data_IF_024708387407
#
_entry.id   IF_024708387407
#
_cell.length_a   1.000
_cell.length_b   1.000
_cell.length_c   1.000
_cell.angle_alpha   90.00
_cell.angle_beta   90.00
_cell.angle_gamma   90.00
#
_symmetry.space_group_name_H-M   'P 1'
#
loop_
_entity.id
_entity.type
_entity.pdbx_description
1 polymer ?
#
# COMPACT_ATOMS: atom_id res chain seq x y z
N UNK A 1 -68.10 -41.47 58.56
CA UNK A 1 -67.18 -42.99 58.19
C UNK A 1 -66.38 -41.84 56.70
N UNK A 2 -65.37 -41.45 57.04
CA UNK A 2 -64.26 -40.81 56.18
C UNK A 2 -63.33 -42.07 55.75
N UNK A 3 -63.31 -42.98 55.01
CA UNK A 3 -62.22 -43.76 54.19
C UNK A 3 -60.89 -43.20 53.57
N UNK A 4 -59.57 -43.22 54.23
CA UNK A 4 -58.69 -42.45 53.32
C UNK A 4 -58.06 -43.69 52.53
N UNK A 5 -57.97 -42.97 51.32
CA UNK A 5 -56.82 -44.09 50.44
C UNK A 5 -55.60 -43.81 50.21
N UNK A 6 -55.07 -44.80 50.92
CA UNK A 6 -53.41 -44.48 50.66
C UNK A 6 -53.15 -44.90 49.50
N UNK A 7 -52.89 -43.79 48.80
CA UNK A 7 -51.67 -44.05 47.96
C UNK A 7 -50.51 -44.73 47.70
N UNK A 8 -50.29 -45.89 46.69
CA UNK A 8 -49.14 -46.70 46.96
C UNK A 8 -48.42 -45.75 45.95
N UNK A 9 -47.04 -46.10 47.05
CA UNK A 9 -45.64 -45.53 46.91
C UNK A 9 -45.40 -46.39 45.67
N UNK A 10 -44.76 -45.95 44.02
CA UNK A 10 -44.50 -47.40 43.76
C UNK A 10 -42.96 -47.56 43.89
N UNK A 11 -42.87 -48.59 43.66
CA UNK A 11 -41.48 -49.77 44.41
C UNK A 11 -40.96 -49.27 43.35
N UNK A 12 -39.42 -48.53 43.79
CA UNK A 12 -38.39 -48.10 42.85
C UNK A 12 -37.55 -49.42 42.50
N UNK A 13 -37.72 -49.74 41.03
CA UNK A 13 -37.05 -51.03 40.79
C UNK A 13 -35.53 -50.56 40.89
N UNK A 14 -34.53 -51.16 41.29
CA UNK A 14 -33.39 -51.05 41.25
C UNK A 14 -32.72 -51.22 39.68
N UNK A 15 -31.86 -50.21 39.22
CA UNK A 15 -31.27 -50.48 38.01
C UNK A 15 -29.93 -51.59 38.21
N UNK A 16 -30.14 -52.26 37.29
CA UNK A 16 -29.10 -53.36 37.02
C UNK A 16 -27.89 -52.54 36.76
N UNK A 17 -26.18 -53.50 37.17
CA UNK A 17 -24.83 -52.96 37.00
C UNK A 17 -25.08 -52.84 35.73
N UNK A 18 -25.48 -53.91 34.33
CA UNK A 18 -25.15 -53.85 33.00
C UNK A 18 -25.67 -52.13 32.51
N UNK A 19 -27.32 -51.89 32.98
CA UNK A 19 -27.69 -50.87 32.70
C UNK A 19 -26.97 -49.24 33.10
N UNK A 20 -26.17 -48.92 33.93
CA UNK A 20 -24.89 -48.06 34.51
C UNK A 20 -24.33 -48.14 33.40
N UNK A 21 -23.65 -49.11 33.02
CA UNK A 21 -22.71 -49.38 32.16
C UNK A 21 -22.92 -49.11 31.07
N UNK A 22 -23.92 -49.64 30.19
CA UNK A 22 -24.22 -48.71 29.35
C UNK A 22 -24.96 -47.62 29.16
N UNK A 23 -25.25 -46.98 30.09
CA UNK A 23 -26.18 -45.74 30.46
C UNK A 23 -24.50 -44.95 30.21
N UNK A 24 -23.19 -45.00 31.22
CA UNK A 24 -22.14 -44.58 31.34
C UNK A 24 -21.25 -44.40 29.46
N UNK A 25 -21.73 -45.74 28.58
CA UNK A 25 -20.74 -45.74 27.99
C UNK A 25 -21.68 -44.65 26.47
N UNK A 26 -22.52 -45.03 26.18
CA UNK A 26 -23.49 -43.91 25.52
C UNK A 26 -23.51 -42.29 25.88
N UNK A 27 -23.38 -42.15 27.34
CA UNK A 27 -23.00 -40.65 28.02
C UNK A 27 -21.63 -40.05 27.45
N UNK A 28 -20.58 -40.84 27.68
CA UNK A 28 -19.44 -40.66 27.09
C UNK A 28 -19.45 -40.49 25.15
N UNK A 29 -19.75 -41.52 24.49
CA UNK A 29 -20.29 -41.46 23.45
C UNK A 29 -21.08 -40.27 22.98
N UNK A 30 -22.14 -39.29 24.14
CA UNK A 30 -22.87 -38.31 22.99
C UNK A 30 -21.93 -37.14 23.34
N UNK A 31 -21.18 -37.11 24.79
CA UNK A 31 -20.27 -36.21 25.12
C UNK A 31 -18.92 -35.94 24.15
N UNK A 32 -18.77 -37.19 23.98
CA UNK A 32 -17.16 -37.37 22.65
C UNK A 32 -17.73 -36.27 21.16
N UNK A 33 -18.85 -37.00 20.94
CA UNK A 33 -19.62 -36.67 18.99
C UNK A 33 -19.77 -34.39 19.72
N UNK A 34 -20.36 -34.45 21.10
CA UNK A 34 -20.73 -32.53 21.17
C UNK A 34 -19.06 -32.22 21.13
N UNK A 35 -17.90 -32.30 22.30
CA UNK A 35 -16.67 -32.30 22.01
C UNK A 35 -16.07 -31.52 20.17
N UNK A 36 -16.70 -32.89 19.70
CA UNK A 36 -15.95 -33.12 18.29
C UNK A 36 -16.96 -31.89 17.44
N UNK A 37 -17.85 -31.63 17.57
CA UNK A 37 -18.47 -30.38 16.78
C UNK A 37 -18.37 -29.20 17.39
N UNK A 38 -17.82 -29.02 18.57
CA UNK A 38 -17.62 -27.62 18.79
C UNK A 38 -16.07 -27.28 18.61
N UNK A 39 -15.22 -28.29 18.56
CA UNK A 39 -14.18 -28.10 18.12
C UNK A 39 -14.14 -28.14 16.83
N UNK A 40 -15.10 -28.52 15.59
CA UNK A 40 -15.16 -28.19 14.54
C UNK A 40 -16.02 -26.66 14.21
N UNK A 41 -16.80 -26.42 15.03
CA UNK A 41 -17.26 -24.94 14.92
C UNK A 41 -16.31 -23.80 15.44
N UNK A 42 -15.84 -24.37 15.95
CA UNK A 42 -14.83 -23.06 16.48
C UNK A 42 -13.55 -22.81 15.68
N UNK A 43 -12.80 -23.84 14.78
CA UNK A 43 -11.87 -23.93 13.66
C UNK A 43 -12.42 -23.14 12.68
N UNK A 44 -13.80 -23.27 12.18
CA UNK A 44 -14.64 -23.10 10.73
C UNK A 44 -14.60 -21.35 11.49
N UNK A 45 -15.23 -21.17 12.47
CA UNK A 45 -15.20 -19.55 13.03
C UNK A 45 -13.86 -18.66 12.51
N UNK A 46 -12.64 -19.78 13.18
CA UNK A 46 -11.91 -18.73 13.51
C UNK A 46 -11.01 -19.09 11.82
N UNK A 47 -10.94 -19.69 10.58
CA UNK A 47 -11.06 -19.68 9.41
C UNK A 47 -11.57 -18.81 8.58
N UNK A 48 -13.01 -18.14 9.20
CA UNK A 48 -13.58 -17.07 8.36
C UNK A 48 -13.22 -16.05 8.95
N UNK A 49 -13.19 -15.98 10.40
CA UNK A 49 -12.89 -14.37 10.87
C UNK A 49 -10.99 -14.01 10.37
N UNK A 50 -10.40 -14.74 9.89
CA UNK A 50 -8.98 -14.98 9.71
C UNK A 50 -9.32 -14.60 8.19
N UNK A 51 -9.74 -15.06 6.90
CA UNK A 51 -10.36 -15.29 5.87
C UNK A 51 -11.25 -13.36 6.03
N UNK A 52 -11.98 -13.13 6.99
CA UNK A 52 -12.49 -11.80 6.53
C UNK A 52 -11.66 -10.69 6.69
N UNK A 53 -10.37 -10.90 8.17
CA UNK A 53 -9.88 -9.81 8.21
C UNK A 53 -8.85 -9.27 7.24
N UNK A 54 -8.12 -10.44 6.73
CA UNK A 54 -7.22 -10.55 5.30
C UNK A 54 -7.95 -9.77 4.03
N UNK A 55 -9.44 -10.40 4.40
CA UNK A 55 -9.68 -9.72 2.34
C UNK A 55 -10.02 -7.78 2.96
N UNK A 56 -10.56 -7.41 4.40
CA UNK A 56 -10.41 -6.37 4.55
C UNK A 56 -9.27 -5.34 5.20
N UNK A 57 -8.03 -6.38 4.86
CA UNK A 57 -6.79 -5.42 5.27
C UNK A 57 -6.19 -5.34 3.69
N UNK A 58 -6.88 -6.46 2.57
CA UNK A 58 -6.34 -6.63 1.49
C UNK A 58 -7.32 -5.42 0.34
N UNK A 59 -8.16 -5.00 0.84
CA UNK A 59 -8.71 -3.43 0.22
C UNK A 59 -8.16 -2.42 0.81
N UNK A 60 -7.72 -2.33 2.01
CA UNK A 60 -7.04 -1.27 2.33
C UNK A 60 -5.40 -0.76 1.71
N UNK A 61 -4.70 -2.19 1.76
CA UNK A 61 -3.92 -2.58 0.42
C UNK A 61 -3.84 -1.61 -0.99
N UNK A 62 -4.74 -2.57 -1.44
CA UNK A 62 -5.31 -2.03 -2.95
C UNK A 62 -5.66 -0.32 -3.28
N UNK A 63 -6.28 0.24 -2.25
CA UNK A 63 -6.82 1.64 -2.13
C UNK A 63 -4.95 2.53 -1.57
N UNK A 64 -4.70 1.83 -1.27
CA UNK A 64 -3.27 2.69 -0.94
C UNK A 64 -2.06 2.53 -2.20
N UNK A 65 -2.23 1.28 -2.73
CA UNK A 65 -1.33 0.96 -4.09
C UNK A 65 -2.02 1.89 -5.22
N UNK A 66 -3.31 1.96 -5.24
CA UNK A 66 -3.87 2.67 -6.64
C UNK A 66 -4.23 4.03 -6.23
N UNK A 67 -3.68 4.76 -5.18
CA UNK A 67 -3.35 6.06 -4.85
C UNK A 67 -2.24 6.23 -5.45
N UNK A 68 -0.96 5.84 -5.05
CA UNK A 68 0.68 5.79 -5.37
C UNK A 68 0.86 5.88 -7.12
N UNK A 69 -0.24 4.57 -7.52
CA UNK A 69 0.09 4.21 -9.23
C UNK A 69 -0.66 5.34 -9.67
N UNK A 70 -2.20 5.92 -9.43
CA UNK A 70 -2.70 6.94 -9.90
C UNK A 70 -2.09 8.59 -10.10
N UNK A 71 -1.01 8.66 -9.18
CA UNK A 71 0.08 9.12 -8.93
C UNK A 71 1.10 9.33 -9.35
N UNK A 72 1.50 8.01 -10.55
CA UNK A 72 2.84 7.91 -11.01
C UNK A 72 2.74 8.73 -12.24
N UNK A 73 4.38 9.31 -12.40
CA UNK A 73 4.93 10.52 -13.19
C UNK A 73 4.08 11.77 -12.97
N UNK A 74 3.39 12.06 -12.33
CA UNK A 74 2.34 13.19 -12.01
C UNK A 74 3.42 14.04 -11.15
N UNK A 75 3.61 15.54 -11.15
CA UNK A 75 4.28 16.45 -10.38
C UNK A 75 3.23 17.89 -10.88
N UNK A 76 3.71 18.64 -9.85
CA UNK A 76 2.87 19.84 -9.55
C UNK A 76 3.62 20.56 -11.21
N UNK A 77 4.36 19.95 -12.12
CA UNK A 77 4.92 20.61 -13.23
C UNK A 77 3.81 20.34 -14.40
N UNK A 78 4.62 21.17 -15.37
CA UNK A 78 3.94 21.11 -16.57
C UNK A 78 4.67 19.66 -16.95
N UNK A 79 3.46 18.77 -17.37
CA UNK A 79 3.81 17.11 -18.36
C UNK A 79 4.93 17.96 -19.59
N UNK A 80 5.07 18.87 -20.05
CA UNK A 80 5.78 19.44 -21.28
C UNK A 80 7.54 19.90 -20.44
N UNK A 81 7.25 20.15 -18.90
CA UNK A 81 8.41 20.60 -18.54
C UNK A 81 9.85 19.33 -18.68
N UNK A 82 11.04 19.44 -19.49
CA UNK A 82 11.93 18.65 -19.60
C UNK A 82 12.84 19.22 -18.93
N UNK A 83 14.23 19.22 -18.45
CA UNK A 83 15.73 19.26 -18.66
C UNK A 83 15.96 20.13 -20.07
N UNK A 84 16.18 21.14 -19.69
CA UNK A 84 16.96 21.77 -20.97
C UNK A 84 18.13 20.63 -21.98
N UNK A 85 18.39 21.18 -23.20
CA UNK A 85 18.84 20.53 -23.91
C UNK A 85 19.91 19.76 -23.79
N UNK A 86 21.11 20.84 -23.24
CA UNK A 86 22.26 20.28 -22.48
C UNK A 86 22.16 19.56 -21.47
N UNK A 87 20.81 19.60 -20.65
CA UNK A 87 20.97 18.47 -19.51
C UNK A 87 21.33 16.91 -19.74
N UNK A 88 22.04 16.35 -19.27
CA UNK A 88 21.97 14.71 -19.02
C UNK A 88 20.78 14.16 -18.27
N UNK A 89 19.95 13.59 -18.39
CA UNK A 89 19.06 13.30 -17.32
C UNK A 89 19.57 12.67 -15.76
N UNK A 90 19.49 12.90 -14.83
CA UNK A 90 19.75 11.97 -13.86
C UNK A 90 19.15 10.92 -13.54
N UNK A 91 19.45 9.71 -12.56
CA UNK A 91 18.13 8.88 -12.26
C UNK A 91 16.90 8.95 -11.61
N UNK A 92 16.95 10.11 -11.07
CA UNK A 92 15.57 10.56 -10.42
C UNK A 92 14.60 10.61 -11.29
N UNK A 93 15.10 11.92 -12.60
CA UNK A 93 14.76 12.89 -13.85
C UNK A 93 14.01 11.79 -14.67
N UNK A 94 15.09 10.59 -14.77
CA UNK A 94 14.58 9.64 -15.03
C UNK A 94 13.44 8.57 -15.20
N UNK A 95 13.55 8.36 -14.04
CA UNK A 95 12.45 7.84 -12.61
C UNK A 95 11.08 9.04 -12.86
N UNK A 96 11.00 9.72 -12.47
CA UNK A 96 9.95 10.64 -12.33
C UNK A 96 9.67 10.71 -14.34
N UNK A 97 10.36 11.05 -14.99
CA UNK A 97 9.92 11.31 -16.91
C UNK A 97 9.40 9.90 -17.48
N UNK A 98 9.88 9.37 -17.38
CA UNK A 98 10.21 7.64 -18.56
C UNK A 98 9.69 6.80 -17.72
N UNK A 99 10.59 6.15 -16.59
CA UNK A 99 10.08 5.31 -15.64
C UNK A 99 9.61 5.37 -14.20
N UNK A 100 8.33 5.72 -14.15
CA UNK A 100 7.79 6.28 -13.38
C UNK A 100 7.01 5.50 -12.48
N UNK A 101 6.97 4.10 -13.09
CA UNK A 101 6.36 2.86 -12.36
C UNK A 101 7.23 1.85 -13.43
N UNK A 102 8.04 0.69 -12.25
CA UNK A 102 8.83 -0.25 -12.39
C UNK A 102 8.46 -1.03 -11.99
N UNK A 103 9.37 -2.01 -12.11
CA UNK A 103 8.85 -3.72 -11.10
C UNK A 103 8.31 -4.80 -11.91
N UNK A 104 8.66 -6.11 -11.18
CA UNK A 104 7.62 -6.76 -11.48
C UNK A 104 7.58 -7.92 -10.31
N UNK A 105 6.91 -9.03 -10.73
CA UNK A 105 6.91 -9.92 -9.84
C UNK A 105 6.53 -9.77 -8.18
N UNK A 106 6.81 -9.33 -7.57
CA UNK A 106 6.67 -9.75 -5.81
C UNK A 106 7.13 -8.02 -5.52
N UNK A 107 7.79 -7.38 -6.37
CA UNK A 107 7.67 -6.06 -6.20
C UNK A 107 7.34 -4.71 -7.16
N UNK A 108 7.21 -3.54 -7.09
CA UNK A 108 6.90 -2.12 -7.94
C UNK A 108 7.40 -1.01 -7.04
N UNK A 109 8.28 -0.03 -7.68
CA UNK A 109 8.03 1.47 -7.92
C UNK A 109 7.39 2.57 -8.21
N UNK A 110 6.56 2.89 -7.66
CA UNK A 110 6.11 4.52 -8.18
C UNK A 110 6.67 5.76 -7.68
N UNK A 111 7.01 6.14 -8.84
CA UNK A 111 7.72 7.27 -8.74
C UNK A 111 6.95 9.15 -9.03
N UNK A 112 6.86 10.22 -8.25
CA UNK A 112 5.61 10.88 -8.57
C UNK A 112 6.29 12.24 -7.78
N UNK A 113 5.82 13.22 -7.85
CA UNK A 113 6.21 14.60 -7.23
C UNK A 113 5.25 14.47 -6.06
N UNK A 114 4.88 15.34 -5.10
CA UNK A 114 3.86 15.60 -4.33
C UNK A 114 2.48 16.12 -4.88
N UNK A 115 1.56 15.62 -4.34
CA UNK A 115 0.18 16.54 -4.85
C UNK A 115 0.17 18.55 -4.46
N UNK A 116 1.18 18.47 -2.93
CA UNK A 116 1.34 19.79 -2.70
C UNK A 116 2.23 20.58 -3.43
N UNK A 117 2.28 21.57 -4.33
CA UNK A 117 3.43 22.48 -4.83
C UNK A 117 3.28 23.47 -4.25
N UNK A 118 4.49 24.07 -3.94
CA UNK A 118 4.67 26.15 -3.70
C UNK A 118 5.57 26.36 -4.40
N UNK A 119 4.64 27.75 -4.50
CA UNK A 119 4.88 28.44 -5.44
C UNK A 119 6.02 29.26 -5.12
N UNK A 120 7.67 29.27 -5.95
CA UNK A 120 8.66 30.31 -5.90
C UNK A 120 8.55 31.83 -6.31
N UNK A 121 9.18 32.41 -5.64
CA UNK A 121 9.12 34.03 -5.73
C UNK A 121 10.43 34.36 -6.17
N UNK A 122 11.68 33.48 -6.49
CA UNK A 122 13.08 33.99 -6.39
C UNK A 122 13.78 32.30 -6.70
N UNK A 123 14.68 32.49 -7.57
CA UNK A 123 15.97 31.25 -7.44
C UNK A 123 17.34 32.08 -8.10
N UNK A 124 18.32 30.80 -7.43
CA UNK A 124 19.78 30.65 -8.18
C UNK A 124 20.00 29.45 -8.42
N UNK A 125 20.80 29.08 -9.02
CA UNK A 125 21.16 27.77 -9.63
C UNK A 125 21.30 26.56 -8.17
N UNK A 126 21.54 27.23 -7.29
CA UNK A 126 21.91 26.43 -5.85
C UNK A 126 20.27 26.49 -4.45
N UNK A 127 19.80 27.76 -4.45
CA UNK A 127 18.30 28.03 -3.72
C UNK A 127 17.28 28.45 -4.34
N UNK A 128 16.13 28.52 -3.93
CA UNK A 128 14.58 28.95 -4.04
C UNK A 128 14.31 29.82 -2.85
N UNK A 129 13.30 30.85 -2.88
CA UNK A 129 12.69 31.19 -2.18
C UNK A 129 10.98 31.10 -2.20
N UNK A 130 10.23 30.27 -1.45
CA UNK A 130 9.33 29.89 -1.53
C UNK A 130 8.46 30.81 -1.42
N UNK A 131 7.44 31.42 -1.93
CA UNK A 131 6.23 32.37 -1.81
C UNK A 131 5.52 32.68 -0.30
N UNK A 132 6.07 33.86 -0.22
CA UNK A 132 4.80 33.87 1.53
C UNK A 132 3.62 33.81 1.54
N UNK A 133 3.37 33.07 2.54
CA UNK A 133 1.98 32.61 3.34
C UNK A 133 1.43 31.22 2.70
N UNK A 134 2.06 30.68 2.19
CA UNK A 134 1.77 29.16 1.31
C UNK A 134 2.25 27.89 2.37
N UNK A 135 2.92 28.58 3.63
CA UNK A 135 3.45 27.36 4.76
C UNK A 135 3.81 28.32 5.87
N UNK A 136 2.96 28.02 7.66
CA UNK A 136 3.75 28.50 8.63
C UNK A 136 5.74 28.85 8.79
N UNK A 137 5.68 27.30 8.77
CA UNK A 137 7.22 27.08 8.37
C UNK A 137 7.95 26.97 7.27
N UNK A 138 8.38 26.76 6.68
CA UNK A 138 9.28 26.32 5.59
C UNK A 138 9.77 24.65 5.82
N UNK A 139 10.04 24.18 7.38
CA UNK A 139 10.51 23.19 7.86
C UNK A 139 9.45 21.88 8.08
N UNK A 140 8.10 22.87 8.21
CA UNK A 140 6.80 21.77 8.08
C UNK A 140 7.01 21.37 6.81
N UNK A 141 7.29 21.76 5.56
CA UNK A 141 6.69 21.44 4.65
C UNK A 141 8.43 20.55 3.89
N UNK A 142 9.30 20.73 4.26
CA UNK A 142 10.44 20.35 3.46
C UNK A 142 11.72 20.09 4.70
N UNK A 143 12.87 19.37 4.69
CA UNK A 143 13.43 18.76 5.23
C UNK A 143 14.85 18.20 4.61
N UNK A 144 16.24 18.86 5.37
CA UNK A 144 17.46 18.42 4.80
C UNK A 144 17.39 16.92 4.42
N UNK A 145 18.08 16.77 3.18
CA UNK A 145 17.89 15.34 2.38
C UNK A 145 16.82 14.92 1.60
N UNK A 146 15.64 15.69 1.58
CA UNK A 146 14.75 15.81 1.06
C UNK A 146 15.07 15.69 -0.59
N UNK A 147 14.65 14.72 -0.97
CA UNK A 147 14.71 15.13 -3.30
C UNK A 147 13.37 16.23 -3.25
N UNK A 148 13.36 17.14 -3.97
CA UNK A 148 13.07 18.24 -4.10
C UNK A 148 12.38 18.34 -6.04
N UNK A 149 11.08 18.14 -6.45
CA UNK A 149 11.22 18.97 -8.08
C UNK A 149 10.78 20.14 -8.02
N UNK A 150 11.86 20.70 -8.71
CA UNK A 150 11.68 21.91 -9.19
C UNK A 150 11.54 22.59 -10.49
N UNK A 151 10.35 23.04 -10.51
CA UNK A 151 10.03 23.28 -12.00
C UNK A 151 9.21 24.57 -12.22
N UNK A 152 9.67 24.91 -13.23
CA UNK A 152 8.53 25.95 -14.33
C UNK A 152 7.72 25.21 -15.81
N UNK A 153 7.18 26.28 -16.53
CA UNK A 153 6.20 25.66 -17.80
C UNK A 153 7.40 25.26 -18.43
N UNK A 154 8.34 25.02 -18.59
CA UNK A 154 9.06 24.68 -19.72
C UNK A 154 10.34 23.61 -19.33
N UNK A 155 11.02 23.88 -17.77
CA UNK A 155 12.07 23.03 -17.33
C UNK A 155 11.48 22.69 -16.18
N UNK A 156 11.89 21.17 -15.76
CA UNK A 156 12.22 20.56 -14.36
C UNK A 156 13.52 19.98 -14.18
N UNK A 157 13.95 20.09 -12.52
CA UNK A 157 14.94 19.57 -12.20
C UNK A 157 14.69 18.91 -11.16
N UNK A 158 15.50 17.72 -10.50
CA UNK A 158 15.62 16.78 -9.57
C UNK A 158 16.72 17.22 -8.92
N UNK A 159 16.31 17.74 -7.25
CA UNK A 159 17.59 18.52 -6.72
C UNK A 159 17.53 17.87 -5.16
N UNK A 160 18.25 17.36 -4.37
CA UNK A 160 18.32 17.36 -3.01
C UNK A 160 18.83 18.78 -1.94
N UNK A 161 17.45 18.63 -0.89
CA UNK A 161 18.02 20.14 0.22
C UNK A 161 19.04 19.73 0.44
N UNK A 162 19.38 20.78 0.70
CA UNK A 162 20.57 20.92 1.83
C UNK A 162 20.54 21.85 3.02
N UNK A 163 19.76 22.84 2.98
CA UNK A 163 19.37 23.41 3.71
C UNK A 163 18.16 24.29 3.92
N UNK A 164 16.95 24.35 4.73
CA UNK A 164 15.57 24.63 5.16
C UNK A 164 15.75 25.72 6.05
N UNK A 165 15.49 27.33 5.52
CA UNK A 165 15.38 28.19 6.53
C UNK A 165 14.47 29.19 6.83
N UNK A 166 13.75 29.07 7.60
CA UNK A 166 12.35 29.51 7.62
C UNK A 166 12.39 31.25 7.52
N UNK A 167 13.64 31.95 8.34
CA UNK A 167 13.35 32.85 8.14
C UNK A 167 13.56 33.61 6.80
N UNK A 168 13.95 33.47 6.15
CA UNK A 168 14.37 33.81 4.55
C UNK A 168 12.98 32.58 4.21
N UNK A 169 12.33 32.09 4.14
CA UNK A 169 11.98 30.81 3.02
C UNK A 169 12.27 30.31 1.91
N UNK A 170 14.10 29.75 2.48
CA UNK A 170 14.89 29.42 1.50
C UNK A 170 15.00 28.32 1.94
N UNK A 171 15.14 27.08 0.55
CA UNK A 171 15.38 26.12 0.50
C UNK A 171 16.92 26.24 -0.56
N UNK A 172 17.80 25.81 -0.08
CA UNK A 172 19.12 25.25 -0.43
C UNK A 172 19.42 23.75 -0.97
N UNK A 173 19.49 23.48 -2.45
CA UNK A 173 19.74 22.31 -3.05
C UNK A 173 21.33 21.91 -3.34
N UNK A 174 21.46 20.84 -3.87
CA UNK A 174 22.55 20.20 -4.61
C UNK A 174 22.22 19.33 -5.87
N UNK A 175 22.27 18.90 -6.70
CA UNK A 175 23.27 19.60 -7.58
C UNK A 175 22.92 21.36 -7.65
N UNK A 176 23.59 21.98 -8.48
CA UNK A 176 23.05 23.45 -9.14
C UNK A 176 22.19 22.95 -10.32
N UNK A 177 21.12 23.47 -10.55
CA UNK A 177 20.49 23.48 -11.54
C UNK A 177 21.56 24.38 -12.72
N UNK A 178 21.00 23.58 -14.60
CA UNK A 178 21.77 24.86 -15.07
C UNK A 178 21.59 26.23 -15.46
N UNK A 179 20.37 26.36 -15.15
CA UNK A 179 19.60 27.81 -15.08
C UNK A 179 19.02 28.30 -13.52
N UNK A 180 19.22 29.67 -13.16
CA UNK A 180 18.23 30.01 -12.13
C UNK A 180 16.65 29.83 -12.67
N UNK A 181 15.90 29.06 -12.11
CA UNK A 181 14.37 28.76 -12.66
C UNK A 181 13.47 29.22 -12.75
N UNK A 182 13.78 30.69 -11.94
CA UNK A 182 12.96 31.86 -11.86
C UNK A 182 13.21 33.15 -13.82
N UNK A 183 14.54 32.62 -14.27
CA UNK A 183 15.04 33.02 -14.93
C UNK A 183 15.08 32.94 -16.37
N UNK A 184 14.40 31.94 -16.39
CA UNK A 184 14.01 30.92 -17.45
C UNK A 184 13.40 32.02 -18.57
N UNK A 185 14.12 32.31 -20.15
CA UNK A 185 13.56 33.01 -20.81
C UNK A 185 12.54 32.33 -21.36
N UNK A 186 12.36 31.08 -21.33
CA UNK A 186 11.16 30.10 -22.47
C UNK A 186 9.50 30.07 -20.89
N UNK A 187 9.87 30.53 -20.04
CA UNK A 187 8.56 30.38 -18.60
C UNK A 187 8.38 31.47 -17.94
N UNK A 188 7.43 32.04 -17.62
CA UNK A 188 6.84 32.91 -17.27
C UNK A 188 7.36 32.68 -15.13
N UNK A 189 8.10 33.64 -14.59
CA UNK A 189 8.62 33.35 -12.87
C UNK A 189 7.09 32.87 -12.26
N UNK A 190 5.96 33.24 -12.58
CA UNK A 190 4.63 33.08 -11.93
C UNK A 190 4.47 31.49 -12.35
N UNK A 191 5.17 30.75 -13.35
CA UNK A 191 4.57 29.31 -13.78
C UNK A 191 6.04 28.69 -11.98
N UNK A 192 6.89 28.87 -11.57
CA UNK A 192 7.84 28.71 -11.11
C UNK A 192 7.35 27.62 -9.62
N UNK A 193 7.58 26.42 -9.56
CA UNK A 193 6.83 26.01 -8.13
C UNK A 193 8.10 24.60 -8.05
N UNK A 194 8.23 24.14 -6.64
CA UNK A 194 8.84 23.16 -6.20
C UNK A 194 7.66 22.28 -4.97
N UNK A 195 8.14 20.98 -5.56
CA UNK A 195 7.72 20.11 -4.78
C UNK A 195 8.10 18.62 -4.19
N UNK A 196 7.69 18.14 -3.30
CA UNK A 196 8.56 16.89 -2.99
C UNK A 196 8.51 15.58 -3.63
N UNK A 197 9.72 15.17 -4.21
CA UNK A 197 9.79 14.06 -5.12
C UNK A 197 9.56 12.85 -4.14
N UNK A 198 8.66 12.08 -4.84
CA UNK A 198 7.90 11.03 -4.01
C UNK A 198 8.06 9.78 -4.55
N UNK A 199 9.10 8.52 -3.66
CA UNK A 199 9.20 7.44 -4.60
C UNK A 199 9.08 5.79 -3.93
N UNK A 200 7.83 5.22 -4.17
CA UNK A 200 7.16 4.50 -3.34
C UNK A 200 7.19 3.40 -3.99
N UNK A 201 8.21 2.16 -3.09
CA UNK A 201 8.35 0.97 -3.33
C UNK A 201 7.40 -0.09 -2.70
N UNK A 202 6.17 -0.82 -3.43
CA UNK A 202 5.95 -2.27 -2.64
C UNK A 202 6.09 -3.22 -3.08
N UNK A 203 6.52 -4.33 -2.02
CA UNK A 203 6.91 -5.14 -1.80
C UNK A 203 6.63 -6.09 -0.94
N UNK A 204 6.80 -7.50 -1.24
CA UNK A 204 6.60 -8.53 -0.29
C UNK A 204 7.82 -9.03 0.70
N UNK A 205 7.61 -8.70 1.26
CA UNK A 205 8.41 -9.46 2.56
C UNK A 205 8.07 -10.29 3.42
N UNK A 206 8.26 -12.08 3.80
CA UNK A 206 8.21 -12.63 4.98
C UNK A 206 6.78 -12.87 5.18
N UNK A 207 5.95 -12.88 3.90
CA UNK A 207 4.72 -12.87 4.36
C UNK A 207 3.50 -12.07 4.19
N UNK A 208 4.49 -10.84 4.27
CA UNK A 208 3.46 -9.42 4.68
C UNK A 208 3.94 -8.46 3.28
N UNK A 209 3.25 -7.41 2.99
CA UNK A 209 3.49 -6.20 2.26
C UNK A 209 3.67 -5.32 3.00
N UNK A 210 4.80 -4.81 2.49
CA UNK A 210 5.19 -3.50 2.54
C UNK A 210 5.71 -2.38 1.61
N UNK A 211 5.28 -1.32 2.69
CA UNK A 211 5.56 0.18 1.73
C UNK A 211 6.65 0.80 2.12
N UNK A 212 7.88 1.34 1.33
CA UNK A 212 9.08 1.99 1.57
C UNK A 212 8.70 2.84 0.63
N UNK A 213 8.88 4.40 1.60
CA UNK A 213 8.88 5.70 1.02
C UNK A 213 10.04 6.31 1.36
N UNK A 214 10.68 7.05 -0.24
CA UNK A 214 11.59 7.52 -0.13
C UNK A 214 12.93 7.14 0.19
N UNK A 215 13.00 6.13 0.03
CA UNK A 215 14.40 4.62 0.45
C UNK A 215 14.37 4.73 2.17
N UNK A 216 13.17 5.19 2.71
CA UNK A 216 13.34 5.02 3.90
C UNK A 216 13.32 3.56 5.11
N UNK A 217 12.71 3.11 6.04
CA UNK A 217 12.29 1.91 6.29
C UNK A 217 11.23 1.34 5.66
N UNK A 218 10.79 0.07 5.33
CA UNK A 218 9.69 -0.87 4.99
C UNK A 218 8.57 -0.42 6.02
N UNK A 219 7.45 -0.28 5.52
CA UNK A 219 6.31 -0.27 6.74
C UNK A 219 5.26 -1.49 6.24
N UNK A 220 5.32 -2.24 7.02
CA UNK A 220 4.30 -3.45 7.47
C UNK A 220 2.71 -2.79 7.31
N UNK A 221 2.40 -2.86 5.61
CA UNK A 221 0.99 -2.80 5.48
C UNK A 221 -0.14 -3.69 6.16
N UNK A 222 0.20 -5.10 5.70
CA UNK A 222 -0.69 -6.39 5.85
C UNK A 222 0.22 -7.56 5.85
N UNK A 223 0.19 -8.45 6.90
CA UNK A 223 0.38 -9.34 6.75
C UNK A 223 -0.61 -10.49 5.96
N UNK A 224 -0.11 -12.02 6.06
CA UNK A 224 -0.79 -13.36 5.29
C UNK A 224 -0.77 -13.12 3.72
N UNK A 225 -0.02 -11.95 3.44
CA UNK A 225 0.40 -12.17 1.57
C UNK A 225 1.23 -12.96 1.20
N UNK A 226 0.57 -14.37 0.46
CA UNK A 226 1.52 -15.27 -0.06
C UNK A 226 2.26 -15.00 -1.22
N UNK A 227 1.92 -14.05 -1.98
CA UNK A 227 1.96 -13.44 -3.44
C UNK A 227 1.65 -11.86 -3.70
N UNK A 228 3.15 -11.47 -4.40
CA UNK A 228 2.43 -10.27 -4.98
C UNK A 228 2.72 -10.64 -6.41
N UNK A 229 2.45 -10.23 -7.39
CA UNK A 229 2.07 -10.09 -8.51
C UNK A 229 1.74 -8.82 -9.31
N UNK A 230 2.42 -8.17 -10.04
CA UNK A 230 2.45 -6.75 -11.15
C UNK A 230 2.65 -7.04 -12.28
N UNK A 231 1.45 -6.23 -13.08
CA UNK A 231 1.31 -6.56 -14.69
C UNK A 231 0.90 -5.14 -15.33
N UNK A 232 1.34 -4.94 -16.52
CA UNK A 232 1.02 -3.61 -16.67
C UNK A 232 0.49 -3.18 -18.25
N UNK A 233 -0.13 -2.46 -18.42
CA UNK A 233 -0.67 -2.25 -19.82
C UNK A 233 -0.45 -0.97 -20.24
N UNK A 234 -0.23 -1.02 -21.29
CA UNK A 234 0.77 0.07 -22.55
C UNK A 234 -0.48 0.62 -23.61
N UNK A 235 -0.34 1.92 -23.88
CA UNK A 235 -1.09 2.48 -24.67
C UNK A 235 -1.03 1.57 -26.32
N UNK A 236 -2.41 1.81 -26.63
CA UNK A 236 -2.56 0.82 -27.93
C UNK A 236 -2.18 -0.49 -27.79
N UNK A 237 -1.69 -1.46 -26.37
CA UNK A 237 -1.84 -2.64 -26.25
C UNK A 237 -3.52 -2.92 -25.52
N UNK A 238 -3.38 -4.89 -26.07
CA UNK A 238 -4.91 -4.88 -25.01
C UNK A 238 -4.14 -6.00 -24.22
N UNK A 239 -3.34 -6.16 -23.91
CA UNK A 239 -2.67 -7.06 -22.50
C UNK A 239 -2.15 -6.86 -21.96
N UNK A 240 -1.81 -7.35 -20.54
CA UNK A 240 -1.04 -6.90 -19.43
C UNK A 240 0.11 -7.45 -19.57
N UNK A 241 1.15 -6.55 -19.19
CA UNK A 241 2.84 -7.39 -19.51
C UNK A 241 3.40 -7.11 -18.20
N UNK A 242 4.47 -8.11 -18.11
CA UNK A 242 5.13 -7.86 -16.91
C UNK A 242 6.55 -7.11 -16.70
N UNK A 243 6.88 -6.76 -18.09
CA UNK A 243 8.08 -6.41 -18.00
C UNK A 243 7.54 -5.38 -20.00
N UNK A 244 6.89 -4.26 -19.64
CA UNK A 244 6.82 -3.51 -20.81
C UNK A 244 7.65 -2.99 -21.74
N UNK A 245 7.85 -2.95 -23.14
CA UNK A 245 8.93 -2.61 -23.64
C UNK A 245 9.15 -0.82 -23.73
N UNK A 246 8.35 -0.43 -23.25
CA UNK A 246 8.20 1.36 -23.36
C UNK A 246 7.56 1.71 -21.95
N UNK A 247 8.71 1.87 -20.40
CA UNK A 247 7.64 1.97 -19.32
C UNK A 247 6.78 3.80 -19.35
N UNK A 248 7.06 4.35 -20.44
CA UNK A 248 6.64 5.73 -20.68
C UNK A 248 4.91 5.69 -21.00
N UNK A 249 4.47 4.41 -22.05
CA UNK A 249 3.59 4.01 -22.70
C UNK A 249 2.69 3.35 -21.33
N UNK A 250 2.88 3.34 -20.26
CA UNK A 250 2.25 2.40 -19.27
C UNK A 250 0.70 3.00 -18.91
N UNK A 251 -0.04 2.49 -18.97
CA UNK A 251 -1.24 3.57 -18.76
C UNK A 251 -2.27 2.77 -17.68
N UNK A 252 -2.06 1.51 -17.40
CA UNK A 252 -2.22 1.42 -16.07
C UNK A 252 -2.13 -0.46 -15.65
N UNK A 253 -2.35 -0.48 -14.23
CA UNK A 253 -0.97 -1.77 -13.50
C UNK A 253 -2.81 -2.29 -12.83
N UNK A 254 -1.95 -3.80 -13.33
CA UNK A 254 -2.85 -5.22 -12.05
C UNK A 254 -2.13 -5.38 -11.23
N UNK A 255 -3.01 -5.38 -10.04
CA UNK A 255 -1.77 -5.87 -8.98
C UNK A 255 -2.41 -7.11 -8.19
N UNK A 256 -2.06 -8.34 -8.56
CA UNK A 256 -2.77 -9.31 -7.88
C UNK A 256 -2.08 -10.10 -6.60
N UNK A 257 -2.77 -10.03 -5.54
CA UNK A 257 -2.58 -10.80 -4.10
C UNK A 257 -2.84 -11.99 -3.80
N UNK A 258 -1.76 -12.87 -3.42
CA UNK A 258 -2.10 -14.26 -3.15
C UNK A 258 -2.02 -14.15 -1.86
N UNK A 259 -3.45 -14.70 -1.04
CA UNK A 259 -4.00 -14.10 0.45
C UNK A 259 -4.12 -15.47 0.91
N UNK A 260 -3.81 -15.54 2.45
CA UNK A 260 -4.39 -16.73 3.67
C UNK A 260 -4.18 -16.06 4.98
N UNK A 261 -4.99 -16.69 5.77
CA UNK A 261 -6.27 -16.18 6.96
C UNK A 261 -4.73 -16.11 7.80
N UNK A 262 -4.35 -14.99 8.88
CA UNK A 262 -3.04 -15.28 10.01
C UNK A 262 -4.24 -15.79 11.12
N UNK A 263 -3.84 -16.39 12.18
CA UNK A 263 -3.95 -16.57 13.40
C UNK A 263 -3.45 -14.96 13.92
N UNK A 264 -4.39 -14.70 15.03
CA UNK A 264 -4.29 -13.24 15.75
C UNK A 264 -2.81 -13.32 16.93
N UNK A 265 -2.32 -14.87 16.83
CA UNK A 265 -1.05 -14.27 17.60
C UNK A 265 0.04 -14.99 16.26
N UNK A 266 0.05 -14.76 15.35
CA UNK A 266 0.79 -14.59 13.83
C UNK A 266 0.71 -16.24 13.46
N UNK A 267 1.09 -16.34 12.28
CA UNK A 267 1.42 -17.81 11.75
C UNK A 267 -0.55 -18.16 10.56
N UNK A 268 0.25 -19.19 9.96
CA UNK A 268 -1.67 -19.30 9.40
C UNK A 268 -2.33 -19.94 9.83
N UNK A 269 -3.85 -19.57 9.22
CA UNK A 269 -4.83 -20.60 9.40
C UNK A 269 -4.86 -21.59 8.85
N UNK A 270 -4.88 -22.87 9.29
CA UNK A 270 -5.42 -24.08 8.71
C UNK A 270 -7.05 -24.71 9.15
N UNK A 271 -7.21 -25.06 8.26
CA UNK A 271 -9.11 -25.61 8.33
C UNK A 271 -9.42 -27.09 8.72
N UNK A 272 -8.06 -27.71 8.44
CA UNK A 272 -8.10 -29.34 9.16
C UNK A 272 -6.55 -29.69 9.60
N UNK A 273 -5.99 -28.60 9.78
CA UNK A 273 -4.70 -28.92 10.50
C UNK A 273 -3.58 -29.18 9.40
N UNK A 274 -3.72 -29.39 7.96
CA UNK A 274 -2.88 -29.27 6.72
C UNK A 274 -3.13 -28.62 5.96
N UNK A 275 -4.27 -28.19 5.58
CA UNK A 275 -4.76 -27.24 4.20
C UNK A 275 -4.82 -25.72 4.97
N UNK A 276 -4.61 -24.89 3.75
CA UNK A 276 -4.95 -23.68 4.28
C UNK A 276 -5.98 -23.11 3.14
N UNK A 277 -6.82 -22.10 3.58
CA UNK A 277 -7.74 -21.17 2.65
C UNK A 277 -6.61 -20.19 1.49
N UNK A 278 -6.48 -20.56 0.72
CA UNK A 278 -5.67 -19.49 -0.05
C UNK A 278 -7.24 -18.79 -1.29
N UNK A 279 -6.61 -17.25 -1.22
CA UNK A 279 -7.44 -16.55 -1.59
C UNK A 279 -6.67 -15.41 -2.95
N UNK A 280 -7.00 -15.57 -4.22
CA UNK A 280 -6.40 -14.28 -4.93
C UNK A 280 -7.47 -13.08 -4.99
N UNK A 281 -6.52 -12.03 -5.13
CA UNK A 281 -7.40 -11.00 -4.75
C UNK A 281 -6.93 -10.25 -6.50
N UNK A 282 -7.27 -9.28 -7.19
CA UNK A 282 -6.60 -8.60 -8.38
C UNK A 282 -7.77 -7.34 -7.97
N UNK A 283 -6.65 -6.09 -8.57
CA UNK A 283 -6.92 -4.50 -8.30
C UNK A 283 -6.65 -4.28 -9.70
N UNK A 284 -7.28 -3.52 -10.92
CA UNK A 284 -6.70 -2.46 -11.58
C UNK A 284 -6.73 -0.90 -11.58
N UNK A 285 -5.61 -0.02 -11.59
CA UNK A 285 -5.19 1.07 -11.14
C UNK A 285 -4.65 2.14 -12.83
N UNK A 286 -5.49 3.15 -13.32
CA UNK A 286 -5.41 3.68 -14.15
C UNK A 286 -4.26 5.11 -13.79
N UNK A 287 -2.86 4.98 -14.66
CA UNK A 287 -2.47 6.21 -14.24
C UNK A 287 -3.22 7.27 -14.98
N UNK A 288 -3.29 8.31 -13.99
CA UNK A 288 -4.17 9.81 -13.80
C UNK A 288 -3.45 10.86 -14.40
N UNK A 289 -2.38 11.12 -14.07
CA UNK A 289 -1.69 12.16 -13.84
C UNK A 289 -0.91 12.37 -15.02
N UNK A 290 -0.72 11.88 -16.30
CA UNK A 290 -0.01 12.02 -17.72
C UNK A 290 -1.01 12.06 -18.45
N UNK A 291 -2.56 12.39 -18.25
CA UNK A 291 -3.87 12.26 -19.49
C UNK A 291 -4.25 13.89 -19.33
N UNK A 292 -2.83 14.96 -19.67
CA UNK A 292 -3.76 16.16 -20.13
C UNK A 292 -2.54 16.69 -21.56
#
# INVERSE_FOLDING_TARGET
MNTYRIRRMSRFAGFGLIELMIAMVLGLLVLGAAIAVFQSNQRTFDANEGTNRIQEGARVAYELMSKDIRAAGGAACSNLARPDVEHSLTADETALLTNFITGSGSEFTVTSGDDTAYQVDSATTTSIVVSAGQVGQLSDAFAIGDKLVVCNANALYVVTATAVNDGTRTLTFSPATPLAITNDPMAPPTTVAVARYRRTRWYLDSGALYVQRDGGTGQQVINGVTGLNVSYLQTGGNSYTASPAVWANVIAVRVNLGLRGQKALGGDIKVDGNNFINRTSTSVASLRSRTL
#
